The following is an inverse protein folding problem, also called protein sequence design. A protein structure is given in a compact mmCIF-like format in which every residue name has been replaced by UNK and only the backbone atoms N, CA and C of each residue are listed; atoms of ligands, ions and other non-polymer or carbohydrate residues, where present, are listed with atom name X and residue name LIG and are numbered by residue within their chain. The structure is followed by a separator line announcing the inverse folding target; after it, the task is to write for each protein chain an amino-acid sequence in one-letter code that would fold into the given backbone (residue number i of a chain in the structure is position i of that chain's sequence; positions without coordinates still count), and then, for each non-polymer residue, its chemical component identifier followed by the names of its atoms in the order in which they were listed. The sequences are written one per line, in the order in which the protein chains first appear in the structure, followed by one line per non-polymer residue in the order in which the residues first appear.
data_IF_856158846596
#
_entry.id   IF_856158846596
#
_cell.length_a   1.000
_cell.length_b   1.000
_cell.length_c   1.000
_cell.angle_alpha   90.00
_cell.angle_beta   90.00
_cell.angle_gamma   90.00
#
_symmetry.space_group_name_H-M   'P 1'
#
loop_
_entity.id
_entity.type
_entity.pdbx_description
1 polymer ?
#
# COMPACT_ATOMS: atom_id res chain seq x y z
N UNK A 1 -3.67 7.06 4.90
CA UNK A 1 -2.59 5.81 4.59
C UNK A 1 -1.89 5.90 4.03
N UNK A 2 -0.56 5.50 3.86
CA UNK A 2 0.21 5.43 3.19
C UNK A 2 1.13 4.33 3.57
N UNK A 3 2.10 3.96 2.24
CA UNK A 3 3.06 3.07 2.39
C UNK A 3 3.93 4.03 1.98
N UNK A 4 4.99 4.15 2.53
CA UNK A 4 6.28 4.72 2.74
C UNK A 4 7.20 4.37 2.55
N UNK A 5 8.38 3.93 1.52
CA UNK A 5 9.16 3.26 0.73
C UNK A 5 10.79 4.28 1.39
N UNK A 6 11.32 3.85 2.45
CA UNK A 6 12.10 4.86 2.87
C UNK A 6 13.73 4.38 2.40
N UNK A 7 13.84 3.12 1.94
CA UNK A 7 15.20 2.68 1.59
C UNK A 7 15.00 1.36 0.80
N UNK A 8 15.82 0.19 0.32
CA UNK A 8 15.82 -0.62 -0.81
C UNK A 8 15.02 -1.59 0.60
N UNK A 9 15.31 -1.53 1.82
CA UNK A 9 14.55 -2.91 2.70
C UNK A 9 13.87 -2.03 3.79
N UNK A 10 13.22 -1.20 3.66
CA UNK A 10 12.75 0.06 4.66
C UNK A 10 11.30 0.81 3.96
N UNK A 11 10.40 0.03 4.40
CA UNK A 11 8.83 0.24 4.37
C UNK A 11 8.05 0.74 5.18
N UNK A 12 7.58 1.63 5.57
CA UNK A 12 6.43 2.15 6.65
C UNK A 12 4.72 2.41 5.97
N UNK A 13 4.03 1.96 6.86
CA UNK A 13 2.93 2.00 7.17
C UNK A 13 2.62 3.88 8.01
N UNK A 14 2.26 4.80 7.55
CA UNK A 14 2.28 6.01 8.20
C UNK A 14 0.44 6.27 7.41
N UNK A 15 0.22 7.42 9.06
CA UNK A 15 -1.14 7.93 8.84
C UNK A 15 -2.32 6.70 9.07
N UNK A 16 -2.14 5.58 9.54
CA UNK A 16 -2.86 4.05 9.23
C UNK A 16 -4.16 4.33 9.68
N UNK A 17 -5.04 5.63 10.35
CA UNK A 17 -6.22 6.05 10.52
C UNK A 17 -6.61 6.49 9.68
N UNK A 18 -6.15 6.85 8.69
CA UNK A 18 -7.07 8.08 7.59
C UNK A 18 -7.29 7.11 6.14
N UNK A 19 -8.69 6.46 6.36
CA UNK A 19 -9.02 5.47 5.37
C UNK A 19 -9.57 6.16 4.17
N UNK A 20 -9.43 7.64 4.12
CA UNK A 20 -9.96 8.17 3.32
C UNK A 20 -9.01 8.24 2.00
N UNK A 21 -7.69 8.12 1.80
CA UNK A 21 -6.96 8.42 1.11
C UNK A 21 -5.82 6.84 1.33
N UNK A 22 -5.42 6.70 0.22
CA UNK A 22 -4.68 5.35 0.52
C UNK A 22 -3.41 5.61 -0.77
N UNK A 23 -2.50 5.48 -0.52
CA UNK A 23 -1.09 5.97 -1.71
C UNK A 23 -0.17 5.19 -1.18
N UNK A 24 1.18 5.14 -2.24
CA UNK A 24 2.12 4.84 -1.95
C UNK A 24 3.30 6.27 -1.87
N UNK A 25 3.80 6.35 -1.02
CA UNK A 25 5.15 7.00 -0.95
C UNK A 25 6.72 7.07 -1.28
N UNK A 26 7.10 7.42 -2.51
CA UNK A 26 8.79 6.82 -2.15
C UNK A 26 9.51 8.12 -1.90
N UNK A 27 10.36 8.39 -0.51
CA UNK A 27 10.80 8.96 -0.08
C UNK A 27 12.63 8.29 -0.37
N UNK A 28 12.50 7.37 -0.80
CA UNK A 28 14.23 7.29 -1.28
C UNK A 28 14.55 8.56 -2.33
N UNK A 29 15.79 9.28 -1.73
CA UNK A 29 16.58 9.81 -3.11
C UNK A 29 17.06 9.17 -3.95
N UNK A 30 17.20 9.71 -4.96
CA UNK A 30 17.41 8.88 -6.33
C UNK A 30 17.28 7.43 -6.70
N UNK A 31 15.58 6.99 -6.22
CA UNK A 31 15.19 5.79 -5.95
C UNK A 31 14.68 5.50 -7.78
N UNK A 32 15.23 4.19 -8.14
CA UNK A 32 15.02 4.24 -9.51
C UNK A 32 13.21 2.91 -9.15
N UNK A 33 12.79 2.38 -10.17
CA UNK A 33 11.36 1.51 -10.11
C UNK A 33 11.81 0.16 -9.66
N UNK A 34 13.04 -0.28 -10.11
CA UNK A 34 13.66 -1.55 -9.79
C UNK A 34 13.32 -1.83 -8.25
N UNK A 35 14.70 -0.85 -7.83
CA UNK A 35 14.75 -0.65 -6.07
C UNK A 35 13.69 -1.02 -5.51
N UNK A 36 12.28 0.24 -5.98
CA UNK A 36 11.31 0.49 -5.29
C UNK A 36 10.39 -0.54 -5.69
N UNK A 37 10.39 -1.45 -6.92
CA UNK A 37 9.94 -2.53 -6.76
C UNK A 37 10.24 -3.65 -5.83
N UNK A 38 11.45 -3.96 -5.48
CA UNK A 38 11.70 -4.88 -4.42
C UNK A 38 11.88 -4.76 -2.84
N UNK A 39 11.99 -3.42 -3.29
CA UNK A 39 11.71 -2.64 -1.32
C UNK A 39 9.75 -3.29 -1.46
N UNK A 40 8.78 -2.83 -1.77
CA UNK A 40 7.87 -3.31 -1.92
C UNK A 40 7.28 -4.93 -2.47
N UNK A 41 7.80 -5.66 -2.83
CA UNK A 41 7.68 -6.99 -3.20
C UNK A 41 6.96 -8.09 -2.18
N UNK A 42 7.00 -7.41 -0.75
CA UNK A 42 6.35 -8.52 0.46
C UNK A 42 5.27 -8.03 0.22
N UNK A 43 4.44 -6.05 -0.25
CA UNK A 43 3.28 -5.45 0.27
C UNK A 43 2.84 -5.58 -0.74
N UNK A 44 3.15 -5.71 -1.67
CA UNK A 44 2.97 -4.57 -3.20
C UNK A 44 3.13 -4.84 -4.67
N UNK A 45 2.61 -5.33 -5.42
CA UNK A 45 3.27 -5.12 -6.83
C UNK A 45 2.98 -3.53 -7.65
N UNK A 46 4.34 -3.23 -8.50
CA UNK A 46 4.54 -2.27 -8.94
C UNK A 46 5.00 -2.39 -10.32
N UNK A 47 3.68 -2.40 -11.36
CA UNK A 47 3.58 -3.21 -12.93
C UNK A 47 4.47 -1.73 -13.60
N UNK A 48 3.95 -0.41 -12.97
CA UNK A 48 4.45 0.62 -13.75
C UNK A 48 4.59 1.87 -12.62
N UNK A 49 5.21 3.07 -13.10
CA UNK A 49 5.48 3.74 -11.82
C UNK A 49 5.00 4.40 -11.31
N UNK A 50 3.80 4.83 -11.59
CA UNK A 50 2.79 5.69 -10.66
C UNK A 50 1.59 4.57 -10.55
N UNK A 51 1.66 3.59 -10.58
CA UNK A 51 0.20 2.72 -9.64
C UNK A 51 0.72 1.52 -8.85
N UNK A 52 0.45 1.56 -8.07
CA UNK A 52 0.84 -0.11 -7.38
C UNK A 52 -0.68 -1.03 -7.12
N UNK A 53 -0.40 -1.66 -6.94
CA UNK A 53 -1.61 -2.90 -6.18
C UNK A 53 -1.02 -3.77 -4.81
N UNK A 54 -1.72 -3.27 -4.18
CA UNK A 54 -0.83 -3.64 -2.76
C UNK A 54 -1.92 -4.71 -1.65
N UNK A 55 -1.20 -5.58 -1.29
CA UNK A 55 -1.94 -6.76 -0.90
C UNK A 55 -2.40 -6.34 0.40
N UNK A 56 -4.14 -7.06 0.36
CA UNK A 56 -4.42 -6.78 1.45
C UNK A 56 -4.31 -7.37 2.62
N UNK A 57 -3.33 -8.84 2.00
CA UNK A 57 -2.27 -9.69 3.27
C UNK A 57 -1.12 -8.89 3.80
N UNK A 58 -0.92 -7.91 2.74
CA UNK A 58 0.01 -7.38 3.78
C UNK A 58 -0.22 -6.43 4.50
N UNK A 59 -1.24 -5.65 4.20
CA UNK A 59 -1.94 -4.70 5.03
C UNK A 59 -2.33 -5.50 6.68
N UNK A 60 -3.09 -6.13 6.24
CA UNK A 60 -3.63 -7.30 7.64
C UNK A 60 -2.81 -7.74 8.41
N UNK A 61 -1.36 -8.24 8.10
CA UNK A 61 -0.52 -8.76 8.94
C UNK A 61 0.94 -7.30 9.32
N UNK A 62 0.25 -6.12 9.18
CA UNK A 62 1.07 -5.32 9.15
C UNK A 62 1.57 -4.86 10.85
N UNK A 63 2.53 -4.94 11.42
CA UNK A 63 3.00 -5.03 12.77
C UNK A 63 2.37 -3.97 13.70
N UNK A 64 1.51 -4.78 14.24
CA UNK A 64 0.86 -3.40 15.43
C UNK A 64 -0.55 -3.28 15.18
N UNK A 65 -0.76 -3.36 14.00
CA UNK A 65 -2.11 -3.81 13.43
C UNK A 65 -3.00 -4.41 13.14
N UNK A 66 -2.24 -5.99 13.36
CA UNK A 66 -2.49 -7.13 12.83
C UNK A 66 -3.55 -7.89 13.74
N UNK A 67 -3.60 -6.93 14.94
CA UNK A 67 -4.64 -7.97 15.96
C UNK A 67 -5.46 -6.65 16.37
N UNK A 68 -5.46 -5.68 15.82
CA UNK A 68 -6.46 -4.12 16.31
C UNK A 68 -7.93 -4.99 15.48
N UNK A 69 -8.78 -5.26 16.37
CA UNK A 69 -9.57 -5.42 15.46
C UNK A 69 -10.76 -4.50 14.94
N UNK A 70 -10.49 -3.07 16.00
CA UNK A 70 -11.12 -1.85 15.13
C UNK A 70 -10.57 -1.78 14.09
N UNK A 71 -9.21 -1.57 13.46
CA UNK A 71 -9.03 -1.16 12.46
C UNK A 71 -8.89 -2.23 11.15
N UNK A 72 -8.74 -3.32 11.51
CA UNK A 72 -9.06 -4.79 11.14
C UNK A 72 -10.62 -4.16 10.46
N UNK A 73 -11.38 -4.05 10.56
CA UNK A 73 -13.01 -3.62 10.23
C UNK A 73 -12.96 -2.61 9.88
N UNK A 74 -12.22 -1.62 9.50
CA UNK A 74 -12.47 -0.33 8.92
C UNK A 74 -11.07 -0.37 7.71
N UNK A 75 -10.28 -1.43 7.58
CA UNK A 75 -9.81 -1.54 6.62
C UNK A 75 -10.88 -2.56 5.39
N UNK A 76 -11.69 -3.31 6.12
CA UNK A 76 -12.89 -4.30 5.51
C UNK A 76 -13.24 -3.17 4.40
N UNK A 77 -14.25 -1.97 5.67
CA UNK A 77 -15.18 -0.94 5.19
C UNK A 77 -14.59 -0.14 3.96
N UNK A 78 -13.05 0.25 3.98
CA UNK A 78 -12.13 0.95 2.61
C UNK A 78 -12.81 -0.41 1.71
N UNK A 79 -12.18 -1.26 1.72
CA UNK A 79 -12.02 -2.13 0.58
C UNK A 79 -12.97 -2.57 -0.04
N UNK A 80 -14.41 -2.43 0.68
CA UNK A 80 -15.74 -2.15 -0.39
C UNK A 80 -16.43 -1.10 -0.58
N UNK A 81 -15.64 0.22 -0.17
CA UNK A 81 -15.88 1.05 -0.52
C UNK A 81 -15.09 1.24 -1.98
N UNK A 82 -14.19 0.32 -2.53
CA UNK A 82 -13.25 0.64 -3.50
C UNK A 82 -13.52 -0.14 -4.57
N UNK A 83 -14.13 -1.34 -3.77
CA UNK A 83 -15.01 -1.94 -4.74
C UNK A 83 -15.36 -1.56 -6.36
N UNK A 84 -16.53 -0.61 -5.94
CA UNK A 84 -17.32 -0.44 -7.16
C UNK A 84 -16.65 0.52 -8.32
N UNK A 85 -15.36 1.27 -7.64
CA UNK A 85 -14.76 2.09 -8.39
C UNK A 85 -13.64 1.01 -9.40
N UNK A 86 -13.29 0.28 -8.98
CA UNK A 86 -12.99 -0.94 -9.90
C UNK A 86 -10.99 -0.91 -9.29
N UNK A 87 -11.42 -0.71 -8.00
CA UNK A 87 -9.67 -0.35 -7.08
C UNK A 87 -9.43 -1.47 -6.77
N UNK A 88 -10.11 -3.04 -6.47
CA UNK A 88 -10.11 -3.73 -6.26
C UNK A 88 -9.39 -5.22 -7.32
N UNK A 89 -8.57 -5.98 -7.12
CA UNK A 89 -7.95 -6.70 -7.94
C UNK A 89 -8.97 -7.93 -7.18
N UNK A 90 -10.06 -8.54 -7.66
CA UNK A 90 -10.35 -9.65 -6.91
C UNK A 90 -9.74 -11.38 -7.36
N UNK A 91 -8.79 -11.13 -8.40
CA UNK A 91 -7.64 -12.79 -8.63
C UNK A 91 -6.63 -12.63 -7.54
N UNK A 92 -6.27 -11.50 -7.31
CA UNK A 92 -4.97 -10.90 -6.72
C UNK A 92 -4.86 -10.80 -4.84
N UNK A 93 -6.02 -10.23 -4.67
CA UNK A 93 -6.97 -9.64 -3.90
C UNK A 93 -5.91 -8.32 -3.25
N UNK A 94 -5.93 -6.90 -4.56
CA UNK A 94 -4.91 -6.15 -4.11
C UNK A 94 -5.61 -5.21 -4.01
N UNK A 95 -5.28 -4.00 -3.58
CA UNK A 95 -5.78 -2.74 -3.52
C UNK A 95 -4.89 -1.73 -4.27
N UNK A 96 -5.50 -0.95 -5.55
CA UNK A 96 -5.00 0.05 -6.26
C UNK A 96 -4.09 1.21 -5.21
N UNK A 97 -3.33 1.49 -5.72
CA UNK A 97 -2.66 2.89 -4.90
C UNK A 97 -1.89 3.47 -6.14
N UNK A 98 -2.15 5.09 -6.22
CA UNK A 98 -1.14 5.78 -6.75
C UNK A 98 0.08 5.92 -5.93
N UNK A 99 1.40 6.06 -6.98
CA UNK A 99 2.19 6.13 -6.44
C UNK A 99 3.35 7.60 -6.83
N UNK A 100 3.52 8.02 -5.51
CA UNK A 100 4.17 9.66 -5.42
C UNK A 100 5.52 9.40 -5.50
N UNK A 101 6.23 9.91 -6.39
CA UNK A 101 7.62 10.20 -6.55
C UNK A 101 8.28 11.46 -6.18
N UNK A 102 9.70 11.35 -5.52
CA UNK A 102 10.15 12.44 -5.02
C UNK A 102 10.64 13.05 -6.09
N UNK A 103 10.62 14.15 -5.88
CA UNK A 103 11.06 15.36 -7.34
C UNK A 103 11.85 15.56 -7.12
#
# INVERSE_FOLDING_TARGET
MFLKVLAATAVELEDADNFRSFKVVVAMPNADLDTVRRALADVALLPERHTAWVYERGLRAWPGLSNDVAWQSRLTAMIEKARPHGWIDEANKTIKAHVEWPE
#
